data_IF_822419898559
#
_entry.id   IF_822419898559
#
_cell.length_a   1.000
_cell.length_b   1.000
_cell.length_c   1.000
_cell.angle_alpha   90.00
_cell.angle_beta   90.00
_cell.angle_gamma   90.00
#
_symmetry.space_group_name_H-M   'P 1'
#
loop_
_entity.id
_entity.type
_entity.pdbx_description
1 polymer ?
#
# COMPACT_ATOMS: atom_id res chain seq x y z
N UNK A 1 -6.19 42.41 -8.43
CA UNK A 1 -6.60 41.68 -7.38
C UNK A 1 -5.73 40.23 -6.95
N UNK A 2 -4.97 40.01 -6.23
CA UNK A 2 -4.09 38.74 -6.10
C UNK A 2 -4.68 37.60 -5.93
N UNK A 3 -5.47 36.46 -6.67
CA UNK A 3 -5.92 35.45 -6.68
C UNK A 3 -5.61 34.50 -5.21
N UNK A 4 -6.75 34.79 -4.26
CA UNK A 4 -6.47 33.79 -3.44
C UNK A 4 -5.77 32.50 -3.11
N UNK A 5 -6.04 32.10 -4.47
CA UNK A 5 -5.68 30.23 -4.62
C UNK A 5 -4.28 30.49 -4.76
N UNK A 6 -3.47 31.67 -5.39
CA UNK A 6 -2.54 31.50 -5.87
C UNK A 6 -1.25 31.85 -4.81
N UNK A 7 -2.02 32.20 -3.32
CA UNK A 7 -1.15 32.81 -2.09
C UNK A 7 -0.55 30.92 -1.89
N UNK A 8 0.93 30.77 -1.75
CA UNK A 8 1.54 30.11 -0.68
C UNK A 8 1.41 29.78 0.55
N UNK A 9 0.93 28.60 0.87
CA UNK A 9 0.84 28.31 2.36
C UNK A 9 2.24 27.73 2.73
N UNK A 10 2.82 28.82 4.01
CA UNK A 10 3.72 28.09 4.54
C UNK A 10 4.43 27.58 5.70
N UNK A 11 3.14 26.94 6.01
CA UNK A 11 3.02 26.02 6.94
C UNK A 11 3.52 24.47 6.87
N UNK A 12 3.74 23.78 7.19
CA UNK A 12 3.83 22.45 7.16
C UNK A 12 2.29 21.77 7.15
N UNK A 13 2.48 20.37 6.06
CA UNK A 13 1.64 20.06 5.17
C UNK A 13 0.98 19.63 6.62
N UNK A 14 1.01 19.19 7.45
CA UNK A 14 0.83 18.26 8.64
C UNK A 14 -0.22 19.06 8.97
N UNK A 15 0.47 20.23 9.67
CA UNK A 15 -0.41 21.25 10.64
C UNK A 15 -0.99 21.86 9.77
N UNK A 16 -1.38 21.88 8.27
CA UNK A 16 -2.33 23.07 7.86
C UNK A 16 -3.31 21.85 7.31
N UNK A 17 -3.23 20.32 7.22
CA UNK A 17 -4.11 19.50 7.06
C UNK A 17 -4.95 19.28 8.57
N UNK A 18 -4.45 18.94 9.35
CA UNK A 18 -5.07 19.10 11.09
C UNK A 18 -5.72 20.47 10.84
N UNK A 19 -5.57 21.62 10.55
CA UNK A 19 -6.56 22.76 10.61
C UNK A 19 -7.73 22.52 9.26
N UNK A 20 -7.13 21.93 8.06
CA UNK A 20 -8.30 21.61 7.23
C UNK A 20 -9.57 21.27 7.79
N UNK A 21 -9.07 20.02 7.99
CA UNK A 21 -9.87 18.81 8.76
C UNK A 21 -10.56 19.52 10.07
N UNK A 22 -10.35 20.27 11.11
CA UNK A 22 -10.94 20.97 12.04
C UNK A 22 -11.90 21.77 11.64
N UNK A 23 -11.49 22.72 10.33
CA UNK A 23 -12.15 23.57 9.84
C UNK A 23 -13.74 22.99 9.64
N UNK A 24 -14.77 23.35 10.56
CA UNK A 24 -16.17 23.62 10.19
C UNK A 24 -16.74 24.77 10.28
N UNK A 25 -16.45 26.03 9.81
CA UNK A 25 -16.88 26.97 8.89
C UNK A 25 -18.32 26.93 8.51
N UNK A 26 -18.08 26.26 7.37
CA UNK A 26 -18.78 25.79 6.56
C UNK A 26 -19.65 24.77 6.09
N UNK A 27 -18.57 23.41 6.89
CA UNK A 27 -19.82 22.49 6.99
C UNK A 27 -20.05 21.53 8.76
N UNK A 28 -21.01 21.23 8.90
CA UNK A 28 -20.59 20.35 10.21
C UNK A 28 -19.81 19.01 10.15
N UNK A 29 -19.91 18.36 8.55
CA UNK A 29 -19.64 17.29 7.79
C UNK A 29 -18.13 16.92 7.63
N UNK A 30 -17.77 16.02 8.04
CA UNK A 30 -16.19 15.33 7.35
C UNK A 30 -15.25 15.99 8.35
N UNK A 31 -15.01 16.55 9.56
CA UNK A 31 -14.24 17.15 10.42
C UNK A 31 -13.29 16.03 10.72
N UNK A 32 -12.37 15.45 9.93
CA UNK A 32 -11.37 14.67 9.97
C UNK A 32 -10.73 14.29 9.39
N UNK A 33 -9.47 13.70 9.27
CA UNK A 33 -8.92 13.09 7.63
C UNK A 33 -8.15 12.15 8.32
N UNK A 34 -8.28 11.13 7.05
CA UNK A 34 -7.83 9.50 7.54
C UNK A 34 -6.47 9.67 7.67
N UNK A 35 -6.11 8.80 8.96
CA UNK A 35 -4.18 8.87 9.35
C UNK A 35 -4.11 6.99 8.66
N UNK A 36 -3.75 7.25 7.53
CA UNK A 36 -3.43 5.76 6.70
C UNK A 36 -1.63 5.51 6.54
N UNK A 37 -1.29 4.52 7.23
CA UNK A 37 0.26 3.93 7.17
C UNK A 37 0.75 3.90 5.63
N UNK A 38 1.80 4.69 5.38
CA UNK A 38 2.51 5.04 4.12
C UNK A 38 2.76 3.62 3.42
N UNK A 39 3.24 2.51 4.11
CA UNK A 39 3.03 1.26 3.72
C UNK A 39 1.81 0.61 2.88
N UNK A 40 0.84 0.92 3.11
CA UNK A 40 -0.59 0.78 2.14
C UNK A 40 -0.23 1.82 1.00
N UNK A 41 0.04 2.65 1.01
CA UNK A 41 -0.11 3.52 -0.12
C UNK A 41 0.37 3.41 -0.87
N UNK A 42 1.92 2.95 -0.84
CA UNK A 42 3.06 2.48 -1.51
C UNK A 42 3.06 1.12 -1.73
N UNK A 43 2.45 0.01 -1.81
CA UNK A 43 2.10 -1.11 -1.96
C UNK A 43 2.23 -1.39 -3.28
N UNK A 44 3.24 -2.37 -3.71
CA UNK A 44 3.25 -3.00 -5.18
C UNK A 44 2.05 -3.83 -5.45
N UNK A 45 1.68 -4.55 -4.39
CA UNK A 45 0.65 -5.52 -4.54
C UNK A 45 -0.45 -5.32 -4.80
N UNK A 46 -0.87 -3.61 -4.20
CA UNK A 46 -2.66 -3.64 -4.62
C UNK A 46 -2.66 -2.50 -5.47
N UNK A 47 -3.61 -2.47 -6.11
CA UNK A 47 -3.93 -1.34 -7.24
C UNK A 47 -4.20 -0.27 -6.88
N UNK A 48 -4.52 0.61 -7.37
CA UNK A 48 -5.17 2.34 -6.71
C UNK A 48 -6.37 2.18 -5.95
N UNK A 49 -7.28 0.99 -6.75
CA UNK A 49 -8.77 1.30 -6.30
C UNK A 49 -8.49 0.49 -4.78
N UNK A 50 -7.91 -0.42 -4.54
CA UNK A 50 -7.16 -1.55 -3.65
C UNK A 50 -6.90 -0.90 -2.61
N UNK A 51 -6.31 -0.12 -2.66
CA UNK A 51 -5.33 1.25 -1.54
C UNK A 51 -6.56 2.15 -1.22
N UNK A 52 -7.53 2.79 -2.34
CA UNK A 52 -8.42 3.70 -1.42
C UNK A 52 -9.73 2.84 -0.88
N UNK A 53 -9.85 1.62 -0.99
CA UNK A 53 -11.39 0.98 -0.42
C UNK A 53 -10.37 0.92 0.61
N UNK A 54 -9.46 -0.03 0.93
CA UNK A 54 -8.67 -0.48 1.76
C UNK A 54 -8.63 0.91 3.36
N UNK A 55 -7.81 2.06 2.85
CA UNK A 55 -7.94 3.05 3.86
C UNK A 55 -9.35 3.70 3.91
N UNK A 56 -10.32 3.91 3.05
CA UNK A 56 -11.83 4.30 3.15
C UNK A 56 -12.52 2.99 4.58
N UNK A 57 -12.23 1.98 4.40
CA UNK A 57 -12.33 0.70 5.35
C UNK A 57 -11.74 1.26 6.75
N UNK A 58 -10.57 1.42 6.97
CA UNK A 58 -10.03 1.93 7.74
C UNK A 58 -10.57 3.29 8.14
N UNK A 59 -11.02 3.58 7.68
CA UNK A 59 -11.54 5.52 8.15
C UNK A 59 -13.09 5.03 9.30
N UNK A 60 -13.51 4.16 8.23
CA UNK A 60 -14.95 3.73 8.87
C UNK A 60 -15.00 2.77 10.24
N UNK A 61 -13.67 2.12 10.22
CA UNK A 61 -13.27 1.58 11.42
C UNK A 61 -13.23 2.30 12.49
N UNK A 62 -12.41 3.50 12.27
CA UNK A 62 -11.73 4.26 13.50
C UNK A 62 -11.44 3.96 14.79
N UNK A 63 -12.21 3.92 15.68
CA UNK A 63 -12.13 2.92 16.65
C UNK A 63 -11.98 1.82 17.36
N UNK A 64 -13.24 0.99 15.96
CA UNK A 64 -13.45 -0.21 16.06
C UNK A 64 -12.73 -1.52 15.36
N UNK A 65 -12.77 -2.47 15.66
CA UNK A 65 -11.76 -3.23 15.20
C UNK A 65 -12.71 -4.06 13.50
N UNK A 66 -13.71 -3.49 13.55
CA UNK A 66 -14.39 -3.78 12.40
C UNK A 66 -15.32 -2.65 11.71
N UNK A 67 -16.33 -2.67 10.58
CA UNK A 67 -17.39 -1.71 10.11
C UNK A 67 -18.09 -2.49 9.46
N UNK A 68 -18.97 -2.45 8.99
CA UNK A 68 -20.30 -2.59 7.80
C UNK A 68 -20.82 -1.54 6.30
N UNK A 69 -20.10 -0.91 6.03
CA UNK A 69 -20.68 -0.02 4.96
C UNK A 69 -21.25 -0.71 3.75
N UNK A 70 -22.66 -0.08 3.21
CA UNK A 70 -22.80 -1.03 2.13
C UNK A 70 -21.94 -0.77 0.93
N UNK A 71 -21.79 -1.56 -0.04
CA UNK A 71 -21.17 -1.57 -1.43
C UNK A 71 -21.54 -0.07 -2.27
N UNK A 72 -22.46 0.38 -1.78
CA UNK A 72 -23.11 1.13 -2.59
C UNK A 72 -21.98 2.57 -1.73
N UNK A 73 -22.26 3.00 -0.76
CA UNK A 73 -21.60 3.71 0.26
C UNK A 73 -19.85 3.94 -0.46
N UNK A 74 -19.23 2.58 0.10
CA UNK A 74 -17.57 2.60 -0.76
C UNK A 74 -17.88 3.27 -2.31
N UNK A 75 -18.95 2.58 -3.00
CA UNK A 75 -18.90 2.63 -3.89
C UNK A 75 -19.00 4.88 -3.97
N UNK A 76 -19.67 5.42 -3.68
CA UNK A 76 -19.76 6.58 -3.87
C UNK A 76 -18.47 7.55 -3.24
N UNK A 77 -17.57 6.83 -1.97
CA UNK A 77 -16.89 7.52 -1.35
C UNK A 77 -15.61 7.52 -2.05
N UNK A 78 -15.41 6.17 -2.71
CA UNK A 78 -14.65 5.69 -3.42
C UNK A 78 -14.56 6.50 -4.56
N UNK A 79 -15.67 6.83 -5.44
CA UNK A 79 -15.80 7.14 -6.79
C UNK A 79 -15.71 5.92 -7.73
N UNK A 80 -15.91 4.91 -7.75
CA UNK A 80 -16.43 4.31 -8.77
C UNK A 80 -17.73 3.22 -8.76
N UNK A 81 -17.79 2.07 -9.70
CA UNK A 81 -19.16 1.69 -9.80
C UNK A 81 -19.41 -0.03 -8.57
N UNK A 82 -20.47 0.29 -8.08
CA UNK A 82 -20.17 -1.19 -7.26
C UNK A 82 -19.96 -2.41 -7.57
N UNK A 83 -19.76 -2.73 -8.77
CA UNK A 83 -19.57 -4.15 -9.36
C UNK A 83 -18.02 -3.79 -9.30
N UNK A 84 -16.82 -2.64 -9.23
CA UNK A 84 -15.40 -2.22 -9.28
C UNK A 84 -15.18 -2.64 -7.96
N UNK A 85 -16.02 -2.07 -7.29
CA UNK A 85 -16.15 -1.86 -5.42
C UNK A 85 -16.07 -3.91 -5.12
N UNK A 86 -17.35 -4.59 -5.36
CA UNK A 86 -17.09 -5.73 -5.18
C UNK A 86 -15.70 -6.56 -5.98
N UNK A 87 -15.53 -6.55 -6.96
CA UNK A 87 -14.51 -6.93 -7.38
C UNK A 87 -13.10 -6.77 -6.79
N UNK A 88 -12.75 -5.47 -6.59
CA UNK A 88 -11.57 -5.23 -5.87
C UNK A 88 -11.33 -5.56 -4.09
N UNK A 89 -12.69 -5.80 -3.52
CA UNK A 89 -13.42 -6.02 -2.15
C UNK A 89 -12.88 -7.64 -2.46
N UNK A 90 -12.93 -8.55 -3.10
CA UNK A 90 -13.09 -9.73 -3.09
C UNK A 90 -11.79 -10.27 -3.43
N UNK A 91 -10.90 -9.38 -4.26
CA UNK A 91 -9.10 -9.08 -4.57
C UNK A 91 -8.55 -8.77 -3.56
N UNK A 92 -9.21 -8.13 -2.69
CA UNK A 92 -8.61 -7.71 -1.32
C UNK A 92 -8.81 -8.96 -0.31
N UNK A 93 -9.81 -9.19 -0.37
CA UNK A 93 -9.86 -10.68 0.45
C UNK A 93 -9.40 -11.66 0.17
N UNK A 94 -8.92 -12.17 -1.16
CA UNK A 94 -8.07 -13.29 -1.93
C UNK A 94 -6.68 -12.74 -1.44
N UNK A 95 -5.81 -11.79 -1.19
CA UNK A 95 -4.92 -11.41 -1.23
C UNK A 95 -5.05 -11.32 0.78
N UNK A 96 -6.09 -11.66 1.58
CA UNK A 96 -5.95 -11.79 2.61
C UNK A 96 -5.32 -10.47 3.39
N UNK A 97 -5.74 -8.91 2.66
CA UNK A 97 -6.05 -7.77 3.23
C UNK A 97 -6.70 -7.56 4.19
N UNK A 98 -7.71 -7.72 3.82
CA UNK A 98 -9.27 -8.02 4.75
C UNK A 98 -9.72 -8.89 4.49
N UNK A 99 -10.70 -9.46 6.01
CA UNK A 99 -11.54 -9.90 6.17
C UNK A 99 -12.85 -10.13 5.73
N UNK A 100 -13.50 -10.55 5.45
CA UNK A 100 -15.03 -10.46 5.21
C UNK A 100 -16.11 -11.62 5.58
N UNK A 101 -16.87 -11.26 6.53
CA UNK A 101 -17.87 -11.98 6.90
C UNK A 101 -19.64 -11.68 6.25
N UNK A 102 -20.41 -12.33 6.29
CA UNK A 102 -21.49 -12.04 5.31
C UNK A 102 -22.68 -12.61 6.51
N UNK A 103 -23.32 -11.53 6.88
CA UNK A 103 -24.60 -11.61 8.29
C UNK A 103 -25.77 -11.32 7.16
N UNK A 104 -26.64 -11.74 6.85
CA UNK A 104 -27.84 -11.87 6.05
C UNK A 104 -28.06 -10.96 5.42
N UNK A 105 -27.49 -9.43 5.48
CA UNK A 105 -27.81 -8.53 4.81
C UNK A 105 -26.81 -7.47 3.87
N UNK A 106 -26.18 -7.93 5.08
CA UNK A 106 -24.68 -6.51 4.36
C UNK A 106 -23.35 -7.52 4.98
N UNK A 107 -22.02 -6.94 4.41
CA UNK A 107 -21.16 -7.74 4.51
C UNK A 107 -20.33 -6.84 6.09
N UNK A 108 -19.23 -7.61 6.96
CA UNK A 108 -19.17 -7.28 7.58
C UNK A 108 -17.22 -7.17 7.60
N UNK A 109 -16.98 -6.24 7.79
CA UNK A 109 -15.46 -6.44 6.71
C UNK A 109 -14.38 -5.78 8.43
N UNK A 110 -12.96 -6.78 8.06
CA UNK A 110 -12.06 -6.67 9.46
C UNK A 110 -10.74 -6.84 9.00
N UNK A 111 -9.43 -6.22 9.58
CA UNK A 111 -8.44 -6.14 9.52
C UNK A 111 -7.61 -7.29 10.11
N UNK A 112 -6.85 -7.57 9.17
CA UNK A 112 -6.24 -9.06 9.97
C UNK A 112 -5.27 -8.87 11.16
N UNK A 113 -5.10 -9.56 11.95
CA UNK A 113 -4.19 -9.25 13.21
C UNK A 113 -2.63 -8.94 13.05
N UNK A 114 -1.65 -9.06 11.56
CA UNK A 114 -0.52 -9.08 11.42
C UNK A 114 -0.35 -8.55 9.87
N UNK A 115 -1.39 -7.44 9.65
CA UNK A 115 -0.86 -6.76 8.60
C UNK A 115 0.28 -6.05 8.48
N UNK A 116 0.70 -5.69 9.92
CA UNK A 116 2.20 -4.93 9.72
C UNK A 116 3.64 -6.11 9.31
N UNK A 117 2.90 -7.30 8.94
CA UNK A 117 3.82 -8.14 8.04
C UNK A 117 3.25 -8.98 7.28
N UNK A 118 2.34 -8.55 6.82
CA UNK A 118 2.08 -8.80 4.95
C UNK A 118 2.77 -9.02 4.17
N UNK A 119 2.92 -10.38 3.89
CA UNK A 119 3.72 -10.33 2.89
C UNK A 119 3.55 -8.91 1.25
N UNK A 120 2.84 -8.85 1.14
CA UNK A 120 2.68 -7.73 0.04
C UNK A 120 3.38 -6.08 0.42
N UNK A 121 3.23 -5.94 1.79
CA UNK A 121 3.52 -4.97 2.02
C UNK A 121 5.50 -5.11 2.86
N UNK A 122 5.58 -6.27 3.01
CA UNK A 122 6.86 -6.74 3.27
C UNK A 122 7.72 -6.76 1.51
N UNK A 123 6.75 -7.22 0.76
CA UNK A 123 7.44 -7.36 -0.52
C UNK A 123 8.12 -5.53 -1.09
N UNK A 124 6.69 -4.84 -0.65
CA UNK A 124 7.09 -3.61 -1.10
C UNK A 124 7.93 -2.99 -0.37
N UNK A 125 7.79 -2.61 0.90
CA UNK A 125 8.98 -1.87 1.78
C UNK A 125 10.48 -2.30 1.29
N UNK A 126 10.83 -3.75 0.99
CA UNK A 126 11.79 -3.96 0.66
C UNK A 126 12.37 -3.65 -0.60
N UNK A 127 11.44 -3.38 -1.43
CA UNK A 127 11.72 -2.55 -3.13
C UNK A 127 11.74 -1.72 -2.56
N UNK A 128 11.05 -1.01 -1.77
CA UNK A 128 11.45 0.86 -1.81
C UNK A 128 12.82 0.95 -0.92
N UNK A 129 13.34 -0.26 0.22
CA UNK A 129 14.40 0.06 0.59
C UNK A 129 15.75 0.15 -0.48
N UNK A 130 15.30 -1.29 -1.40
CA UNK A 130 16.08 -0.81 -2.77
C UNK A 130 16.35 0.45 -3.66
N UNK A 131 15.37 0.56 -4.21
CA UNK A 131 15.12 2.00 -4.65
C UNK A 131 15.85 2.91 -3.91
N UNK A 132 15.75 3.09 -2.60
CA UNK A 132 16.47 4.35 -1.97
C UNK A 132 17.94 4.47 -1.95
N UNK A 133 18.14 2.88 -1.86
CA UNK A 133 19.61 2.64 -2.05
C UNK A 133 20.69 3.30 -3.44
N UNK A 134 19.78 2.57 -4.55
CA UNK A 134 20.00 3.10 -5.53
C UNK A 134 19.85 4.00 -6.75
N UNK A 135 19.05 5.24 -6.18
CA UNK A 135 18.15 6.30 -7.10
C UNK A 135 18.99 7.27 -7.38
N UNK A 136 20.41 7.39 -6.98
CA UNK A 136 21.39 8.43 -6.96
C UNK A 136 22.14 8.14 -8.16
N UNK A 137 22.09 6.58 -8.25
CA UNK A 137 23.55 6.12 -9.36
C UNK A 137 22.72 6.12 -10.52
N UNK A 138 21.32 6.13 -10.59
CA UNK A 138 21.25 5.51 -12.22
C UNK A 138 19.74 6.63 -12.33
N UNK A 139 18.88 6.96 -13.58
CA UNK A 139 18.22 7.70 -14.12
C UNK A 139 16.74 7.35 -13.27
N UNK A 140 16.10 8.16 -12.37
CA UNK A 140 15.12 7.87 -11.84
C UNK A 140 13.80 7.38 -13.15
N UNK A 141 13.54 8.05 -14.21
CA UNK A 141 12.41 7.38 -15.02
C UNK A 141 12.73 5.73 -15.45
N UNK A 142 14.12 5.39 -16.13
CA UNK A 142 14.79 4.55 -15.96
C UNK A 142 14.23 3.31 -14.51
N UNK A 143 14.63 3.62 -13.51
CA UNK A 143 14.34 2.91 -12.21
C UNK A 143 12.90 2.73 -12.37
N UNK A 144 12.31 3.53 -12.19
CA UNK A 144 10.91 3.45 -12.52
C UNK A 144 10.10 2.16 -12.99
N UNK A 145 10.65 2.46 -14.55
CA UNK A 145 9.88 1.83 -15.64
C UNK A 145 10.67 0.42 -15.10
N UNK A 146 11.93 0.25 -14.66
CA UNK A 146 12.51 -1.47 -14.49
C UNK A 146 12.38 -1.75 -13.07
N UNK A 147 11.69 -1.20 -12.18
CA UNK A 147 11.04 -1.87 -11.02
C UNK A 147 9.46 -2.43 -11.27
N UNK A 148 8.81 -1.37 -12.44
CA UNK A 148 7.36 -1.36 -12.35
C UNK A 148 7.49 -3.35 -13.45
N UNK A 149 8.56 -3.16 -14.20
CA UNK A 149 8.96 -4.57 -15.10
C UNK A 149 9.19 -5.70 -14.23
N UNK A 150 10.14 -5.61 -13.20
CA UNK A 150 10.04 -6.64 -12.06
C UNK A 150 9.07 -6.88 -11.23
N UNK A 151 8.48 -5.87 -10.79
CA UNK A 151 7.15 -6.50 -9.86
C UNK A 151 5.55 -7.24 -10.56
N UNK A 152 6.30 -7.05 -11.91
CA UNK A 152 5.22 -8.37 -12.84
C UNK A 152 6.03 -9.41 -12.53
N UNK A 153 7.17 -9.73 -13.14
CA UNK A 153 7.76 -11.02 -12.54
C UNK A 153 7.31 -11.83 -12.12
N UNK A 154 7.40 -13.39 -12.09
CA UNK A 154 7.21 -14.73 -11.44
C UNK A 154 8.21 -14.71 -10.28
N UNK A 155 9.35 -14.18 -10.75
CA UNK A 155 10.11 -14.47 -9.67
C UNK A 155 9.61 -13.27 -8.25
N UNK A 156 8.74 -12.77 -8.69
CA UNK A 156 8.67 -11.52 -7.74
C UNK A 156 7.30 -12.07 -6.60
N UNK A 157 6.23 -12.75 -7.21
CA UNK A 157 5.30 -13.42 -6.88
C UNK A 157 5.84 -14.30 -6.01
N UNK A 158 7.00 -14.95 -6.69
CA UNK A 158 7.12 -16.48 -6.15
C UNK A 158 8.03 -16.00 -4.55
N UNK A 159 8.60 -14.63 -4.41
CA UNK A 159 9.01 -14.38 -3.23
C UNK A 159 8.18 -13.99 -2.40
N UNK A 160 6.98 -13.63 -3.00
CA UNK A 160 5.93 -12.67 -1.95
C UNK A 160 4.94 -14.17 -1.88
N UNK A 161 4.46 -15.19 -2.49
CA UNK A 161 3.93 -16.68 -2.08
C UNK A 161 4.75 -17.55 -1.21
N UNK A 162 6.03 -17.63 -0.74
CA UNK A 162 6.98 -17.38 -0.18
C UNK A 162 7.01 -17.16 1.15
N UNK A 163 6.59 -15.86 1.61
CA UNK A 163 6.09 -15.37 2.34
C UNK A 163 5.01 -15.71 3.02
N UNK A 164 3.83 -16.01 2.09
CA UNK A 164 2.64 -16.04 2.69
C UNK A 164 2.47 -17.52 3.13
N UNK A 165 3.44 -18.70 2.54
CA UNK A 165 3.61 -19.70 2.56
C UNK A 165 3.89 -19.30 4.56
N UNK A 166 4.82 -18.91 4.70
CA UNK A 166 5.91 -19.48 6.17
C UNK A 166 4.51 -18.36 7.37
N UNK A 167 3.80 -17.53 6.65
CA UNK A 167 3.06 -16.93 7.40
C UNK A 167 1.63 -17.68 7.93
N UNK A 168 1.38 -18.72 6.70
CA UNK A 168 0.25 -19.61 6.99
C UNK A 168 1.32 -21.03 7.79
N UNK A 169 1.76 -21.37 7.76
CA UNK A 169 2.38 -22.35 8.82
C UNK A 169 3.78 -22.15 9.52
N UNK A 170 3.56 -21.10 10.43
CA UNK A 170 4.84 -20.82 11.05
C UNK A 170 5.17 -21.61 12.03
N UNK A 171 6.25 -22.01 12.29
CA UNK A 171 6.87 -23.17 13.46
C UNK A 171 7.35 -21.90 13.97
N UNK A 172 7.15 -22.57 15.69
CA UNK A 172 8.60 -21.57 16.75
C UNK A 172 9.96 -21.76 16.22
N UNK A 173 10.26 -22.17 15.45
CA UNK A 173 11.77 -22.27 14.76
C UNK A 173 12.06 -21.34 13.96
N UNK A 174 10.90 -21.05 13.38
CA UNK A 174 11.54 -20.25 12.06
C UNK A 174 11.49 -18.71 12.41
N UNK A 175 12.44 -18.21 13.49
CA UNK A 175 12.25 -17.06 13.99
C UNK A 175 13.31 -16.22 12.92
N UNK A 176 14.08 -16.08 11.84
CA UNK A 176 14.51 -15.79 10.53
C UNK A 176 13.99 -15.72 9.49
N UNK A 177 12.80 -16.91 9.37
CA UNK A 177 12.78 -17.15 8.11
C UNK A 177 12.24 -15.88 7.29
N UNK A 178 11.31 -15.23 7.85
CA UNK A 178 10.89 -13.29 7.21
C UNK A 178 12.16 -12.78 6.46
N UNK A 179 13.28 -12.85 6.91
CA UNK A 179 14.04 -12.15 7.21
C UNK A 179 15.13 -12.62 5.60
N UNK A 180 15.68 -13.86 6.01
CA UNK A 180 15.84 -14.76 4.59
C UNK A 180 15.62 -14.33 3.85
N UNK A 181 13.98 -14.70 3.35
CA UNK A 181 13.73 -14.63 2.35
C UNK A 181 13.61 -12.90 1.72
N UNK A 182 13.90 -11.93 2.42
CA UNK A 182 13.34 -10.64 2.11
C UNK A 182 14.99 -10.47 1.87
N UNK A 183 15.80 -10.92 2.49
CA UNK A 183 17.90 -10.82 2.07
C UNK A 183 17.89 -11.44 1.12
N UNK A 184 17.48 -12.55 0.48
CA UNK A 184 17.52 -13.25 -0.90
C UNK A 184 16.92 -12.41 -1.77
N UNK A 185 15.45 -11.62 -1.69
CA UNK A 185 14.63 -11.01 -2.34
C UNK A 185 15.61 -9.81 -3.00
N UNK A 186 15.90 -9.25 -1.93
CA UNK A 186 17.14 -8.04 -1.73
C UNK A 186 18.26 -8.52 -3.00
N UNK A 187 19.01 -9.74 -2.82
CA UNK A 187 20.16 -9.92 -3.75
C UNK A 187 19.85 -9.78 -4.46
N UNK A 188 18.51 -10.68 -5.20
CA UNK A 188 17.96 -10.93 -6.54
C UNK A 188 17.82 -9.33 -7.16
N UNK A 189 17.38 -8.60 -6.26
CA UNK A 189 17.10 -7.27 -6.95
C UNK A 189 18.87 -6.42 -7.47
N UNK A 190 19.40 -6.64 -6.56
CA UNK A 190 20.80 -6.10 -6.60
C UNK A 190 21.02 -6.96 -8.19
N UNK A 191 21.48 -8.24 -8.13
CA UNK A 191 22.08 -8.99 -9.12
C UNK A 191 21.34 -8.43 -10.32
N UNK A 192 19.90 -8.57 -10.32
CA UNK A 192 19.27 -7.87 -11.84
C UNK A 192 19.45 -6.58 -11.93
N UNK A 193 19.65 -5.53 -11.12
CA UNK A 193 19.93 -4.33 -11.44
C UNK A 193 21.40 -3.73 -12.24
N UNK A 194 22.03 -4.76 -11.81
CA UNK A 194 23.72 -5.20 -12.13
C UNK A 194 23.80 -5.70 -13.72
N UNK A 195 22.52 -6.38 -13.84
CA UNK A 195 22.43 -6.58 -15.63
C UNK A 195 21.94 -5.89 -16.42
N UNK A 196 21.10 -4.57 -15.94
CA UNK A 196 20.02 -4.06 -16.76
C UNK A 196 20.94 -2.67 -16.41
N UNK A 197 22.19 -2.09 -15.49
CA UNK A 197 22.60 -0.52 -15.31
C UNK A 197 24.19 -1.22 -15.10
N UNK A 198 24.88 -1.91 -15.71
CA UNK A 198 26.35 -2.12 -15.83
C UNK A 198 27.10 -0.80 -15.39
N UNK A 199 27.83 -0.69 -14.57
CA UNK A 199 28.84 0.22 -14.18
C UNK A 199 29.32 0.58 -15.26
N UNK A 200 29.49 1.96 -15.58
CA UNK A 200 30.30 2.33 -16.71
C UNK A 200 31.51 2.02 -17.00
N UNK A 201 31.77 0.60 -18.09
CA UNK A 201 33.31 -0.07 -18.23
C UNK A 201 34.35 1.05 -18.77
N UNK A 202 33.78 2.23 -18.82
CA UNK A 202 34.97 3.43 -19.32
C UNK A 202 34.54 4.94 -18.88
N UNK A 203 35.12 4.69 -17.31
CA UNK A 203 35.31 5.92 -16.97
C UNK A 203 36.69 6.28 -17.27
N UNK A 204 36.23 6.91 -17.95
CA UNK A 204 37.70 7.75 -18.28
C UNK A 204 36.98 9.86 -17.59
#
# INVERSE_FOLDING_TARGET
>A
MKDLWSKKNNQAANTYMDEVSRANQFTSHHNGYIKAPIKILRCFGLSSYEKLILTDLIAYMSDKSLCYPTIEMIARDVGCSSKSIERHIKELADKKMILVSQDRKNNTYYLPNYLHCHPYLLMSEKTYEFIGGVRKQVNERELTLWVQGIIKRDEYKAFTARLQKLHEFRFPTDKFAEKEILDSYAQFLRTELAKRFPPDINGQ
#
